data_IF_325181544206
#
_entry.id   IF_325181544206
#
_cell.length_a   1.000
_cell.length_b   1.000
_cell.length_c   1.000
_cell.angle_alpha   90.00
_cell.angle_beta   90.00
_cell.angle_gamma   90.00
#
_symmetry.space_group_name_H-M   'P 1'
#
loop_
_entity.id
_entity.type
_entity.pdbx_description
1 polymer ?
#
# COMPACT_ATOMS: atom_id res chain seq x y z
N UNK A 1 12.34 48.49 54.73
CA UNK A 1 10.91 48.09 53.64
C UNK A 1 11.57 48.54 52.37
N UNK A 2 11.97 48.16 51.44
CA UNK A 2 12.86 48.24 50.20
C UNK A 2 11.69 47.71 48.83
N UNK A 3 11.19 48.82 48.42
CA UNK A 3 10.07 48.41 47.49
C UNK A 3 10.62 48.75 46.45
N UNK A 4 10.70 47.74 45.51
CA UNK A 4 11.02 47.67 44.23
C UNK A 4 10.14 47.71 43.43
N UNK A 5 11.06 48.98 42.40
CA UNK A 5 10.48 50.11 41.04
C UNK A 5 10.18 48.73 40.37
N UNK A 6 9.17 48.09 39.60
CA UNK A 6 9.62 47.03 38.40
C UNK A 6 9.32 48.20 37.21
N UNK A 7 10.36 48.16 36.54
CA UNK A 7 10.49 48.67 35.02
C UNK A 7 9.47 48.43 33.99
N UNK A 8 8.55 49.56 34.04
CA UNK A 8 8.09 49.02 32.70
C UNK A 8 8.16 49.67 31.65
N UNK A 9 8.06 48.46 30.65
CA UNK A 9 8.44 48.51 29.21
C UNK A 9 8.01 50.28 28.78
N UNK A 10 8.97 50.81 28.03
CA UNK A 10 8.15 51.56 27.16
C UNK A 10 7.02 51.68 26.33
N UNK A 11 6.45 52.29 25.95
CA UNK A 11 5.85 52.08 24.64
C UNK A 11 6.60 51.91 23.34
N UNK A 12 7.44 52.52 23.23
CA UNK A 12 8.56 52.60 22.40
C UNK A 12 8.81 51.28 21.87
N UNK A 13 9.85 50.46 23.26
CA UNK A 13 9.99 48.94 22.80
C UNK A 13 9.40 48.23 22.21
N UNK A 14 7.77 48.01 22.65
CA UNK A 14 6.72 47.57 22.38
C UNK A 14 6.74 47.67 20.62
N UNK A 15 6.10 48.99 20.51
CA UNK A 15 6.38 49.27 19.01
C UNK A 15 7.65 48.57 17.78
N UNK A 16 8.94 48.78 18.52
CA UNK A 16 9.78 48.28 17.85
C UNK A 16 9.54 46.70 17.89
N UNK A 17 9.68 46.47 18.98
CA UNK A 17 9.45 44.68 19.22
C UNK A 17 7.84 43.95 18.26
N UNK A 18 6.88 44.72 18.08
CA UNK A 18 5.88 44.18 16.79
C UNK A 18 6.50 44.41 15.95
N UNK A 19 7.25 45.58 15.62
CA UNK A 19 7.76 45.54 14.27
C UNK A 19 8.72 44.47 13.69
N UNK A 20 10.14 44.32 14.53
CA UNK A 20 10.16 43.30 14.44
C UNK A 20 9.44 42.17 14.54
N UNK A 21 9.17 41.58 15.40
CA UNK A 21 8.06 40.33 15.58
C UNK A 21 7.56 40.41 13.91
N UNK A 22 6.80 41.14 13.58
CA UNK A 22 6.25 40.91 11.68
C UNK A 22 6.98 40.84 10.61
N UNK A 23 8.39 41.45 10.88
CA UNK A 23 9.38 40.82 9.84
C UNK A 23 10.12 39.29 10.14
N UNK A 24 9.88 38.90 11.00
CA UNK A 24 10.29 37.67 11.26
C UNK A 24 9.31 36.75 11.41
N UNK A 25 7.95 37.14 11.47
CA UNK A 25 6.95 36.09 10.79
C UNK A 25 6.85 36.64 9.57
N UNK A 26 7.13 37.14 8.48
CA UNK A 26 6.79 37.86 6.86
C UNK A 26 8.23 36.38 6.66
N UNK A 27 9.23 36.59 7.01
CA UNK A 27 10.47 35.74 6.84
C UNK A 27 10.16 34.52 6.82
N UNK A 28 9.60 34.46 8.25
CA UNK A 28 9.33 32.66 8.79
C UNK A 28 8.01 32.02 7.48
N UNK A 29 6.91 32.65 7.53
CA UNK A 29 6.48 32.51 6.32
C UNK A 29 7.00 32.55 5.06
N UNK A 30 7.66 32.88 4.42
CA UNK A 30 8.28 32.82 3.42
C UNK A 30 9.10 31.70 2.99
N UNK A 31 10.37 31.38 4.38
CA UNK A 31 10.93 30.12 4.75
C UNK A 31 10.06 29.01 4.47
N UNK A 32 8.64 29.13 5.29
CA UNK A 32 8.07 27.75 4.97
C UNK A 32 7.75 27.61 3.28
N UNK A 33 7.47 28.64 3.00
CA UNK A 33 6.24 28.64 1.57
C UNK A 33 7.58 27.97 0.65
N UNK A 34 9.38 28.71 0.53
CA UNK A 34 9.92 27.55 -0.27
C UNK A 34 10.17 26.50 0.30
N UNK A 35 9.74 25.73 1.34
CA UNK A 35 10.12 24.27 1.94
C UNK A 35 9.17 23.63 1.68
N UNK A 36 7.74 24.40 1.77
CA UNK A 36 6.97 23.46 0.97
C UNK A 36 6.91 22.93 -0.92
N UNK A 37 7.45 24.24 -0.93
CA UNK A 37 7.40 24.21 -2.87
C UNK A 37 8.39 23.27 -2.97
N UNK A 38 9.37 22.86 -2.38
CA UNK A 38 10.88 22.15 -2.44
C UNK A 38 10.42 20.64 -2.31
N UNK A 39 9.14 20.60 -0.91
CA UNK A 39 8.88 19.19 -0.81
C UNK A 39 7.83 18.66 -2.48
N UNK A 40 7.31 19.75 -2.33
CA UNK A 40 6.26 19.25 -3.90
C UNK A 40 7.32 18.97 -5.11
N UNK A 41 8.68 18.73 -5.64
CA UNK A 41 9.44 18.56 -5.95
C UNK A 41 9.70 16.89 -6.09
N UNK A 42 9.58 16.18 -5.03
CA UNK A 42 9.78 15.16 -4.94
C UNK A 42 9.17 14.10 -5.79
N UNK A 43 7.83 14.65 -5.73
CA UNK A 43 6.66 13.93 -7.19
C UNK A 43 7.30 13.51 -8.05
N UNK A 44 8.15 14.91 -8.23
CA UNK A 44 8.34 14.53 -10.15
C UNK A 44 9.69 13.60 -10.10
N UNK A 45 10.64 13.68 -8.84
CA UNK A 45 11.84 12.76 -8.95
C UNK A 45 11.45 11.26 -9.19
N UNK A 46 10.15 10.66 -8.45
CA UNK A 46 9.97 9.62 -7.84
C UNK A 46 9.24 9.40 -9.27
N UNK A 47 8.52 10.00 -9.83
CA UNK A 47 7.52 9.97 -11.12
C UNK A 47 8.78 9.50 -12.22
N UNK A 48 9.61 10.11 -12.37
CA UNK A 48 10.58 10.29 -13.41
C UNK A 48 11.61 8.67 -13.57
N UNK A 49 11.66 8.29 -12.10
CA UNK A 49 12.88 7.13 -11.82
C UNK A 49 11.31 6.20 -12.48
N UNK A 50 9.95 6.25 -11.73
CA UNK A 50 8.93 4.78 -12.39
C UNK A 50 8.75 4.94 -13.50
N UNK A 51 8.60 6.46 -14.30
CA UNK A 51 8.68 6.44 -15.74
C UNK A 51 10.37 5.40 -16.46
N UNK A 52 11.23 5.92 -15.94
CA UNK A 52 12.84 5.28 -16.84
C UNK A 52 12.49 3.75 -16.56
N UNK A 53 11.58 2.80 -15.19
CA UNK A 53 11.85 1.98 -15.36
C UNK A 53 10.72 1.01 -16.34
N UNK A 54 9.78 1.95 -16.10
CA UNK A 54 8.83 1.52 -17.31
C UNK A 54 9.16 1.83 -19.17
N UNK A 55 9.93 2.30 -19.05
CA UNK A 55 10.79 3.02 -20.81
C UNK A 55 12.06 1.70 -21.00
N UNK A 56 12.77 1.52 -19.50
CA UNK A 56 13.35 0.17 -19.81
C UNK A 56 12.76 -1.13 -20.03
N UNK A 57 11.65 -1.14 -19.65
CA UNK A 57 10.89 -2.63 -19.62
C UNK A 57 10.55 -2.66 -20.94
N UNK A 58 10.36 -1.53 -21.27
CA UNK A 58 9.19 -1.43 -22.90
C UNK A 58 10.51 -1.75 -24.20
N UNK A 59 11.37 -0.97 -23.93
CA UNK A 59 12.57 -1.05 -24.75
C UNK A 59 13.08 -2.58 -24.68
N UNK A 60 13.33 -3.30 -23.50
CA UNK A 60 13.35 -4.61 -23.74
C UNK A 60 12.51 -5.61 -24.08
N UNK A 61 11.38 -5.27 -24.04
CA UNK A 61 10.01 -6.33 -24.78
C UNK A 61 9.94 -6.19 -25.91
N UNK A 62 10.49 -5.27 -26.57
CA UNK A 62 10.20 -4.54 -28.21
C UNK A 62 11.92 -4.93 -28.73
N UNK A 63 12.84 -4.95 -27.84
CA UNK A 63 14.10 -5.68 -28.55
C UNK A 63 13.77 -7.38 -28.39
N UNK A 64 12.63 -7.71 -28.18
CA UNK A 64 12.50 -8.82 -28.25
C UNK A 64 11.51 -9.25 -29.09
N UNK A 65 10.93 -8.46 -29.74
CA UNK A 65 9.69 -8.66 -30.77
C UNK A 65 10.20 -9.30 -31.69
N UNK A 66 9.66 -10.75 -32.12
CA UNK A 66 10.11 -11.63 -33.34
C UNK A 66 9.15 -10.85 -34.66
N UNK A 67 7.83 -9.79 -34.32
CA UNK A 67 7.01 -9.33 -35.18
C UNK A 67 6.10 -8.05 -34.86
N UNK A 68 5.52 -6.95 -35.33
CA UNK A 68 4.40 -6.42 -34.94
C UNK A 68 3.30 -6.54 -35.78
N UNK A 69 2.21 -6.70 -34.74
CA UNK A 69 0.74 -6.82 -35.21
C UNK A 69 0.71 -5.34 -35.34
N UNK A 70 0.81 -3.94 -35.21
CA UNK A 70 0.02 -2.75 -35.10
C UNK A 70 1.43 -2.01 -34.41
N UNK A 71 1.77 -1.30 -34.94
CA UNK A 71 2.24 -0.22 -34.54
C UNK A 71 1.82 1.18 -35.04
N UNK A 72 1.49 2.42 -34.22
CA UNK A 72 0.98 3.35 -34.21
C UNK A 72 1.77 4.29 -33.23
N UNK A 73 1.66 5.60 -33.24
CA UNK A 73 1.86 6.63 -32.48
C UNK A 73 1.74 5.99 -30.72
N UNK A 74 0.03 5.88 -30.85
CA UNK A 74 -0.43 5.41 -29.44
C UNK A 74 -0.19 3.85 -29.18
N UNK A 75 0.20 2.90 -30.37
CA UNK A 75 -0.32 1.65 -29.83
C UNK A 75 1.03 0.87 -30.55
N UNK A 76 1.15 -0.05 -29.92
CA UNK A 76 2.28 -1.53 -30.39
C UNK A 76 1.91 -2.59 -29.70
N UNK A 77 1.26 -3.35 -30.91
CA UNK A 77 1.29 -4.61 -30.49
C UNK A 77 2.30 -5.38 -31.24
N UNK A 78 2.95 -6.43 -30.75
CA UNK A 78 4.11 -7.32 -31.24
C UNK A 78 4.08 -8.63 -29.99
N UNK A 79 4.30 -9.68 -31.24
CA UNK A 79 4.67 -11.16 -30.47
C UNK A 79 5.94 -11.43 -29.97
N UNK A 80 6.02 -11.92 -28.97
CA UNK A 80 7.28 -11.95 -28.08
C UNK A 80 7.37 -13.68 -28.43
N UNK A 81 9.23 -14.19 -28.37
CA UNK A 81 9.01 -15.69 -28.00
C UNK A 81 8.24 -16.09 -26.36
N UNK A 82 7.69 -17.48 -26.88
CA UNK A 82 7.11 -17.94 -25.27
C UNK A 82 8.28 -17.65 -24.32
N UNK A 83 7.90 -16.69 -23.36
CA UNK A 83 8.28 -16.49 -22.02
C UNK A 83 7.45 -16.92 -20.60
N UNK A 84 6.47 -17.65 -20.60
CA UNK A 84 5.93 -18.54 -19.92
C UNK A 84 6.44 -19.69 -19.68
N UNK A 85 6.60 -20.57 -20.82
CA UNK A 85 7.08 -21.54 -20.61
C UNK A 85 5.76 -22.92 -21.32
N UNK A 86 4.89 -21.74 -21.75
CA UNK A 86 3.80 -22.79 -21.69
C UNK A 86 3.54 -23.54 -23.52
N UNK A 87 4.77 -23.42 -24.22
CA UNK A 87 4.77 -23.79 -25.14
C UNK A 87 4.23 -22.47 -26.81
N UNK A 88 3.84 -21.82 -25.95
CA UNK A 88 2.84 -20.85 -27.16
C UNK A 88 4.00 -19.58 -27.03
N UNK A 89 4.37 -18.68 -28.16
CA UNK A 89 4.33 -17.45 -28.23
C UNK A 89 3.67 -15.99 -28.05
N UNK A 90 3.80 -15.16 -27.00
CA UNK A 90 2.91 -14.10 -26.09
C UNK A 90 2.88 -13.20 -27.42
N UNK A 91 1.84 -12.09 -27.32
CA UNK A 91 1.50 -11.51 -27.78
C UNK A 91 1.01 -10.03 -26.73
N UNK A 92 2.02 -8.83 -26.92
CA UNK A 92 2.10 -8.12 -26.19
C UNK A 92 1.58 -6.56 -26.60
N UNK A 93 0.11 -5.81 -25.87
CA UNK A 93 0.07 -4.32 -26.80
C UNK A 93 0.15 -3.09 -25.30
N UNK A 94 1.40 -2.57 -25.91
CA UNK A 94 1.58 -1.44 -25.08
C UNK A 94 0.50 -0.25 -25.87
N UNK A 95 -0.05 0.58 -24.79
CA UNK A 95 -1.13 1.72 -25.44
C UNK A 95 -1.11 2.48 -24.48
N UNK A 96 -0.78 3.78 -25.01
CA UNK A 96 -0.97 4.58 -24.65
C UNK A 96 -2.27 5.87 -24.83
N UNK A 97 -2.97 6.13 -23.25
CA UNK A 97 -4.55 6.50 -23.89
C UNK A 97 -3.62 8.17 -23.61
N UNK A 98 -4.10 9.14 -24.36
CA UNK A 98 -4.01 10.45 -24.08
C UNK A 98 -4.83 11.28 -23.11
N UNK A 99 -6.09 10.82 -23.38
CA UNK A 99 -7.14 11.08 -22.55
C UNK A 99 -7.42 10.72 -20.93
N UNK A 100 -6.89 9.30 -20.96
CA UNK A 100 -7.11 9.02 -19.69
C UNK A 100 -5.42 9.89 -19.14
N UNK A 101 -4.41 9.66 -19.87
CA UNK A 101 -3.56 10.19 -19.42
C UNK A 101 -2.35 8.62 -18.77
N UNK A 102 -2.79 7.74 -19.51
CA UNK A 102 -2.63 6.18 -19.49
C UNK A 102 -1.31 5.31 -20.01
N UNK A 103 -0.23 4.85 -19.43
CA UNK A 103 0.25 4.06 -19.89
C UNK A 103 -0.18 2.70 -19.68
N UNK A 104 -0.57 1.80 -20.82
CA UNK A 104 -1.10 0.11 -20.70
C UNK A 104 -0.31 -1.16 -21.03
N UNK A 105 -0.35 -1.68 -20.52
CA UNK A 105 0.15 -3.01 -21.03
C UNK A 105 -1.20 -3.96 -21.30
N UNK A 106 -1.24 -4.78 -22.43
CA UNK A 106 -2.17 -5.85 -22.39
C UNK A 106 -1.67 -7.49 -22.88
N UNK A 107 -1.49 -7.96 -22.10
CA UNK A 107 -1.21 -9.60 -22.06
C UNK A 107 -1.70 -10.35 -22.09
N UNK A 108 -1.81 -11.88 -22.91
CA UNK A 108 -3.14 -12.60 -22.84
C UNK A 108 -4.73 -12.27 -22.36
N UNK A 109 -4.89 -11.29 -22.59
CA UNK A 109 -5.91 -10.69 -22.44
C UNK A 109 -6.26 -9.64 -20.81
N UNK A 110 -5.45 -9.11 -20.22
CA UNK A 110 -4.99 -9.03 -19.09
C UNK A 110 -4.43 -7.48 -19.48
N UNK A 111 -5.14 -6.34 -18.63
CA UNK A 111 -4.83 -4.96 -19.11
C UNK A 111 -4.12 -4.24 -17.67
N UNK A 112 -2.76 -4.24 -17.80
CA UNK A 112 -2.41 -3.41 -16.54
C UNK A 112 -1.69 -1.80 -16.79
N UNK A 113 -2.14 -1.19 -15.70
CA UNK A 113 -1.80 0.23 -15.75
C UNK A 113 -0.51 0.47 -15.49
N UNK A 114 0.57 1.07 -16.37
CA UNK A 114 1.88 0.77 -15.76
C UNK A 114 2.50 2.33 -15.47
N UNK A 115 1.52 3.38 -15.66
CA UNK A 115 1.92 4.57 -15.75
C UNK A 115 0.58 5.62 -15.87
N UNK A 116 0.54 5.95 -14.81
CA UNK A 116 -0.76 7.52 -14.89
C UNK A 116 -0.77 8.89 -14.83
N UNK A 117 -1.34 9.67 -14.85
CA UNK A 117 -0.52 11.02 -14.99
C UNK A 117 0.18 11.42 -16.32
N UNK A 118 0.40 10.41 -17.39
CA UNK A 118 1.59 10.67 -18.49
C UNK A 118 0.61 11.96 -19.48
N UNK A 119 1.95 12.72 -19.43
CA UNK A 119 1.58 14.00 -20.55
C UNK A 119 1.69 13.51 -21.69
N UNK A 120 2.69 12.79 -22.01
CA UNK A 120 2.88 12.49 -23.35
C UNK A 120 3.68 11.10 -23.73
N UNK A 121 3.25 9.88 -24.08
CA UNK A 121 4.26 8.96 -24.91
C UNK A 121 3.99 8.18 -26.05
N UNK A 122 5.21 7.95 -26.87
CA UNK A 122 5.11 7.95 -28.61
C UNK A 122 5.70 7.19 -28.72
N UNK A 123 5.00 5.60 -29.51
CA UNK A 123 5.85 4.98 -30.60
C UNK A 123 6.38 5.45 -31.90
N UNK A 124 7.38 4.52 -32.60
CA UNK A 124 8.17 4.71 -33.76
C UNK A 124 8.66 3.72 -34.07
N UNK A 125 8.63 4.22 -35.57
CA UNK A 125 9.66 2.89 -35.93
C UNK A 125 10.34 3.62 -37.19
N UNK A 126 11.57 3.28 -37.78
CA UNK A 126 12.44 3.82 -38.68
C UNK A 126 12.83 2.65 -39.67
N UNK A 127 11.62 2.47 -40.99
CA UNK A 127 11.78 1.47 -41.79
C UNK A 127 13.20 1.19 -42.50
N UNK A 128 13.79 -0.07 -42.19
CA UNK A 128 14.53 -0.48 -43.55
C UNK A 128 14.72 -1.52 -44.28
N UNK A 129 15.06 -1.78 -45.59
CA UNK A 129 14.80 -2.35 -46.44
C UNK A 129 16.33 -3.81 -46.57
N UNK A 130 15.88 -4.78 -46.05
CA UNK A 130 17.31 -6.15 -45.82
C UNK A 130 16.97 -6.78 -46.80
N UNK A 131 17.85 -7.60 -47.45
CA UNK A 131 17.86 -8.44 -48.47
C UNK A 131 18.57 -9.78 -47.62
N UNK A 132 17.28 -10.81 -47.33
CA UNK A 132 16.91 -12.20 -46.77
C UNK A 132 15.69 -12.61 -45.99
N UNK A 133 16.34 -13.24 -45.25
CA UNK A 133 14.96 -13.56 -43.92
C UNK A 133 15.39 -12.81 -42.65
N UNK A 134 14.40 -12.54 -42.51
CA UNK A 134 13.65 -12.36 -40.86
C UNK A 134 15.33 -12.43 -39.82
N UNK A 135 16.07 -11.14 -39.53
CA UNK A 135 17.32 -12.03 -38.37
C UNK A 135 16.21 -12.80 -37.78
N UNK A 136 16.65 -13.94 -37.25
CA UNK A 136 16.63 -14.58 -35.62
C UNK A 136 16.88 -13.52 -35.29
N UNK A 137 15.94 -13.93 -33.64
CA UNK A 137 16.44 -13.29 -32.67
C UNK A 137 17.46 -14.00 -31.94
N UNK A 138 18.31 -13.23 -31.41
CA UNK A 138 19.83 -13.57 -30.86
C UNK A 138 19.34 -14.67 -29.98
N UNK A 139 19.45 -15.79 -29.79
CA UNK A 139 18.94 -17.12 -28.71
C UNK A 139 19.48 -16.06 -27.04
N UNK A 140 18.74 -16.68 -26.54
CA UNK A 140 18.41 -16.16 -24.69
C UNK A 140 18.96 -16.83 -24.05
N UNK A 141 19.86 -16.88 -22.65
CA UNK A 141 19.38 -17.66 -21.73
C UNK A 141 17.95 -17.67 -21.37
N UNK A 142 17.08 -18.73 -21.52
CA UNK A 142 15.95 -18.92 -20.28
C UNK A 142 16.41 -18.64 -18.83
N UNK A 143 17.38 -18.73 -18.38
CA UNK A 143 17.53 -18.39 -17.27
C UNK A 143 17.57 -16.97 -16.53
N UNK A 144 18.48 -16.09 -17.38
CA UNK A 144 17.67 -14.76 -17.19
C UNK A 144 16.38 -14.25 -17.15
N UNK A 145 15.25 -15.18 -17.41
CA UNK A 145 14.07 -15.20 -16.81
C UNK A 145 13.78 -14.64 -15.14
N UNK A 146 14.43 -13.44 -14.96
CA UNK A 146 13.73 -13.02 -13.14
C UNK A 146 12.04 -13.88 -14.28
N UNK A 147 11.23 -14.31 -12.71
CA UNK A 147 9.79 -14.24 -12.81
C UNK A 147 9.45 -12.73 -12.63
N UNK A 148 9.38 -11.78 -13.69
CA UNK A 148 9.17 -10.81 -13.70
C UNK A 148 7.65 -10.38 -14.48
N UNK A 149 6.72 -11.37 -14.92
CA UNK A 149 5.89 -10.90 -15.83
C UNK A 149 4.10 -11.67 -15.21
N UNK A 150 4.63 -12.97 -14.08
CA UNK A 150 3.90 -12.23 -12.80
C UNK A 150 3.85 -10.78 -12.44
N UNK A 151 2.87 -10.15 -12.73
CA UNK A 151 2.67 -8.58 -11.76
C UNK A 151 2.77 -9.47 -10.47
N UNK A 152 4.28 -9.23 -9.65
CA UNK A 152 3.83 -9.74 -8.36
C UNK A 152 2.92 -8.46 -7.57
N UNK A 153 2.47 -8.84 -6.40
CA UNK A 153 0.92 -8.73 -6.00
C UNK A 153 0.96 -7.23 -5.62
N UNK A 154 0.02 -6.38 -6.66
CA UNK A 154 0.36 -5.15 -6.78
C UNK A 154 -0.99 -4.19 -5.16
N UNK A 155 -0.64 -3.24 -4.68
CA UNK A 155 -1.72 -2.72 -3.76
C UNK A 155 -2.45 -1.87 -4.54
N UNK A 156 -3.46 -2.20 -4.35
CA UNK A 156 -4.51 -0.82 -5.92
C UNK A 156 -5.30 0.45 -5.00
N UNK A 157 -4.96 -0.03 -3.17
CA UNK A 157 -6.01 1.27 -2.24
C UNK A 157 -6.54 0.54 -1.11
N UNK A 158 -7.20 0.91 -0.47
CA UNK A 158 -8.02 0.86 0.77
C UNK A 158 -9.20 1.67 0.70
N UNK A 159 -9.84 0.96 1.78
CA UNK A 159 -11.09 2.18 2.86
C UNK A 159 -11.50 1.55 3.74
N UNK A 160 -11.39 2.41 4.87
CA UNK A 160 -11.45 2.30 6.56
C UNK A 160 -12.80 2.99 6.92
N UNK A 161 -13.20 2.67 8.21
CA UNK A 161 -14.54 3.15 8.81
C UNK A 161 -14.11 3.23 10.27
N UNK A 162 -14.68 3.56 11.27
CA UNK A 162 -14.68 3.75 12.68
C UNK A 162 -16.04 4.43 13.04
N UNK A 163 -15.51 3.86 14.72
CA UNK A 163 -16.96 4.06 15.32
C UNK A 163 -16.26 5.44 16.11
N UNK A 164 -17.51 6.36 16.19
CA UNK A 164 -17.62 7.63 16.83
C UNK A 164 -17.87 7.33 18.39
N UNK A 165 -18.64 6.45 18.87
CA UNK A 165 -18.98 5.99 19.92
C UNK A 165 -19.05 4.44 20.05
N UNK A 166 -18.92 3.64 21.49
CA UNK A 166 -18.67 2.03 21.54
C UNK A 166 -20.34 1.73 20.97
N UNK A 167 -19.84 0.70 20.18
CA UNK A 167 -20.81 -0.39 19.92
C UNK A 167 -20.16 -1.17 18.93
N UNK A 168 -21.38 -2.64 18.54
CA UNK A 168 -21.26 -4.40 18.56
C UNK A 168 -20.93 -4.29 16.61
N UNK A 169 -20.56 -3.18 16.04
CA UNK A 169 -20.60 -3.51 14.69
C UNK A 169 -20.35 -2.08 14.03
N UNK A 170 -19.46 -2.78 12.80
CA UNK A 170 -18.18 -1.66 12.01
C UNK A 170 -19.05 -2.04 10.43
N UNK A 171 -19.30 -1.69 9.92
CA UNK A 171 -19.55 -1.42 8.08
C UNK A 171 -18.26 -0.28 7.69
N UNK A 172 -17.72 -1.49 6.93
CA UNK A 172 -16.52 -0.66 6.23
C UNK A 172 -16.75 -0.72 4.63
N UNK A 173 -16.50 0.61 4.05
CA UNK A 173 -16.85 0.24 2.97
C UNK A 173 -15.76 -0.70 2.11
N UNK A 174 -16.73 -0.90 0.82
CA UNK A 174 -15.43 -1.68 0.03
C UNK A 174 -14.21 -0.87 -1.00
N UNK A 175 -13.44 -1.23 -1.25
CA UNK A 175 -12.13 -0.05 -1.79
C UNK A 175 -13.12 0.47 -3.01
N UNK A 176 -12.34 1.91 -3.60
CA UNK A 176 -12.89 1.86 -4.90
C UNK A 176 -12.24 0.70 -6.31
N UNK A 177 -12.99 0.90 -6.97
CA UNK A 177 -12.41 0.52 -8.28
C UNK A 177 -12.42 -1.29 -7.95
N UNK A 178 -12.73 -1.69 -6.63
CA UNK A 178 -13.01 -3.69 -7.08
C UNK A 178 -13.29 -3.71 -8.05
N UNK A 179 -12.56 -4.77 -8.65
CA UNK A 179 -13.31 -5.43 -10.26
C UNK A 179 -13.23 -7.03 -9.36
N UNK A 180 -14.05 -7.78 -10.03
CA UNK A 180 -14.03 -9.40 -10.37
C UNK A 180 -12.71 -9.79 -9.66
N UNK A 181 -12.36 -10.85 -9.12
CA UNK A 181 -11.10 -11.65 -8.93
C UNK A 181 -9.94 -10.62 -8.32
N UNK A 182 -10.31 -9.31 -7.78
CA UNK A 182 -9.25 -8.80 -7.07
C UNK A 182 -9.69 -8.88 -5.30
N UNK A 183 -8.45 -9.71 -4.87
CA UNK A 183 -8.01 -9.95 -3.19
C UNK A 183 -8.46 -9.15 -2.70
N UNK A 184 -9.60 -8.87 -1.59
CA UNK A 184 -9.55 -7.88 -0.45
C UNK A 184 -9.53 -8.87 0.65
N UNK A 185 -8.61 -7.88 1.36
CA UNK A 185 -8.04 -8.08 3.03
C UNK A 185 -9.23 -6.97 3.73
N UNK A 186 -9.89 -7.44 4.74
CA UNK A 186 -9.90 -7.16 5.90
C UNK A 186 -9.23 -6.91 7.35
N UNK A 187 -9.24 -6.17 7.91
CA UNK A 187 -8.99 -5.67 8.95
C UNK A 187 -9.54 -4.76 10.74
N UNK A 188 -9.82 -5.93 11.51
CA UNK A 188 -10.70 -5.25 12.30
C UNK A 188 -9.80 -4.78 13.38
N UNK A 189 -9.87 -3.75 13.97
CA UNK A 189 -9.00 -3.83 15.50
C UNK A 189 -10.35 -3.16 16.55
N UNK A 190 -10.35 -3.55 17.57
CA UNK A 190 -11.55 -3.54 18.53
C UNK A 190 -10.66 -3.31 19.84
N UNK A 191 -10.95 -2.57 20.64
CA UNK A 191 -10.95 -2.32 21.90
C UNK A 191 -11.38 -3.26 22.97
N UNK A 192 -10.66 -3.97 23.77
CA UNK A 192 -11.15 -4.62 25.29
C UNK A 192 -12.31 -5.83 24.97
N UNK A 193 -12.30 -6.49 23.59
CA UNK A 193 -13.39 -7.00 23.01
C UNK A 193 -13.02 -8.28 24.28
N UNK A 194 -14.17 -8.35 25.49
CA UNK A 194 -14.13 -9.57 26.49
C UNK A 194 -14.90 -10.21 25.96
N UNK A 195 -15.65 -10.32 24.66
CA UNK A 195 -16.91 -11.17 23.79
C UNK A 195 -16.34 -12.19 23.16
N UNK A 196 -17.35 -12.68 22.15
CA UNK A 196 -17.04 -13.82 21.29
C UNK A 196 -16.27 -12.85 20.42
N UNK A 197 -15.48 -13.77 19.43
CA UNK A 197 -14.74 -13.32 18.25
C UNK A 197 -15.89 -12.58 17.30
N UNK A 198 -15.38 -11.69 16.22
CA UNK A 198 -16.31 -11.04 15.45
C UNK A 198 -16.61 -12.11 14.28
N UNK A 199 -17.45 -12.24 14.13
CA UNK A 199 -18.50 -12.97 13.44
C UNK A 199 -17.59 -13.12 12.03
N UNK A 200 -17.08 -14.17 11.21
CA UNK A 200 -16.76 -13.92 9.77
C UNK A 200 -18.28 -13.20 8.86
N UNK A 201 -17.54 -12.41 8.18
CA UNK A 201 -19.20 -12.49 7.04
C UNK A 201 -18.92 -13.28 5.85
N UNK A 202 -20.27 -13.87 5.38
CA UNK A 202 -20.15 -14.41 4.30
C UNK A 202 -19.62 -14.44 3.10
N UNK A 203 -18.53 -15.93 2.28
CA UNK A 203 -17.98 -15.31 1.38
C UNK A 203 -16.57 -15.18 1.62
N UNK A 204 -16.59 -14.61 3.38
CA UNK A 204 -15.13 -14.13 3.62
C UNK A 204 -13.91 -15.67 4.22
N UNK A 205 -12.96 -15.88 4.05
CA UNK A 205 -11.98 -16.80 4.69
C UNK A 205 -11.10 -16.07 5.55
N UNK A 206 -10.78 -16.95 7.07
CA UNK A 206 -10.13 -16.22 8.14
C UNK A 206 -8.46 -16.19 8.12
N UNK A 207 -8.26 -15.36 8.05
CA UNK A 207 -6.34 -15.58 8.52
C UNK A 207 -6.49 -16.05 9.65
N UNK A 208 -6.64 -15.12 10.28
CA UNK A 208 -6.34 -14.61 11.71
C UNK A 208 -7.07 -14.16 13.01
N UNK A 209 -8.30 -14.69 14.11
CA UNK A 209 -8.33 -13.75 15.10
C UNK A 209 -7.21 -14.00 16.07
N UNK A 210 -6.69 -12.54 16.58
CA UNK A 210 -5.73 -12.75 17.67
C UNK A 210 -6.23 -11.79 19.00
N UNK A 211 -5.94 -12.02 20.17
CA UNK A 211 -5.86 -11.07 20.81
C UNK A 211 -4.81 -10.89 22.20
N UNK A 212 -4.68 -9.21 22.74
CA UNK A 212 -3.68 -9.69 23.82
C UNK A 212 -4.50 -9.91 24.95
N UNK A 213 -4.38 -10.50 25.59
CA UNK A 213 -4.93 -11.51 27.09
C UNK A 213 -4.02 -10.91 28.41
N UNK A 214 -4.18 -10.24 29.60
CA UNK A 214 -3.59 -9.89 31.09
C UNK A 214 -4.18 -9.93 31.64
N UNK A 215 -3.70 -10.78 32.96
CA UNK A 215 -4.43 -10.60 34.21
C UNK A 215 -6.28 -10.44 34.30
N UNK A 216 -6.56 -11.39 33.44
CA UNK A 216 -7.96 -11.85 33.55
C UNK A 216 -9.03 -10.95 32.42
N UNK A 217 -8.41 -10.11 31.30
CA UNK A 217 -8.47 -8.57 30.29
C UNK A 217 -7.87 -9.01 29.34
N UNK A 218 -9.22 -9.11 28.20
CA UNK A 218 -8.99 -8.47 26.88
C UNK A 218 -8.52 -7.33 26.29
N UNK A 219 -7.38 -6.60 26.20
CA UNK A 219 -7.39 -4.93 25.64
C UNK A 219 -6.81 -4.44 24.86
N UNK A 220 -6.91 -5.69 23.85
CA UNK A 220 -7.22 -5.23 22.02
C UNK A 220 -6.88 -6.50 21.27
N UNK A 221 -7.66 -6.41 20.22
CA UNK A 221 -7.81 -8.07 19.24
C UNK A 221 -7.90 -6.89 17.73
N UNK A 222 -7.17 -7.85 17.24
CA UNK A 222 -6.71 -7.69 15.37
C UNK A 222 -7.49 -9.31 14.83
N UNK A 223 -8.34 -8.41 14.27
CA UNK A 223 -9.58 -10.02 13.49
C UNK A 223 -8.76 -9.77 11.88
N UNK A 224 -8.41 -10.69 10.83
CA UNK A 224 -7.77 -10.59 9.89
C UNK A 224 -8.60 -11.66 8.94
N UNK A 225 -9.07 -11.09 8.22
CA UNK A 225 -10.45 -12.01 6.94
C UNK A 225 -9.72 -11.34 5.45
N UNK A 226 -9.43 -12.78 4.03
CA UNK A 226 -9.66 -12.32 2.92
C UNK A 226 -10.85 -13.29 2.29
N UNK A 227 -11.04 -12.40 0.90
CA UNK A 227 -12.01 -12.43 0.06
C UNK A 227 -11.30 -12.21 -1.47
N UNK A 228 -11.88 -13.22 -2.40
CA UNK A 228 -11.64 -13.14 -4.09
C UNK A 228 -13.01 -12.21 -4.12
N UNK A 229 -12.71 -11.38 -4.66
CA UNK A 229 -14.21 -10.11 -5.13
C UNK A 229 -15.03 -10.87 -6.29
N UNK A 230 -16.21 -10.79 -5.96
CA UNK A 230 -16.81 -11.65 -6.75
C UNK A 230 -17.65 -10.55 -7.65
N UNK A 231 -17.95 -10.80 -9.37
CA UNK A 231 -18.54 -9.80 -10.32
C UNK A 231 -19.27 -8.73 -9.37
N UNK A 232 -20.08 -9.00 -7.76
CA UNK A 232 -20.42 -7.56 -7.82
C UNK A 232 -20.42 -7.56 -6.47
N UNK A 233 -19.48 -6.77 -5.68
CA UNK A 233 -19.78 -6.57 -4.51
C UNK A 233 -20.65 -5.76 -3.79
N UNK A 234 -21.19 -5.39 -2.60
CA UNK A 234 -21.69 -4.44 -1.85
C UNK A 234 -21.41 -3.14 -1.52
N UNK A 235 -22.06 -2.15 -1.08
CA UNK A 235 -21.08 -0.91 -1.08
C UNK A 235 -20.25 -1.49 0.65
N UNK A 236 -20.34 -1.95 1.33
CA UNK A 236 -19.92 -2.24 2.79
C UNK A 236 -20.29 -3.66 3.04
N UNK A 237 -18.60 -3.64 3.41
CA UNK A 237 -19.01 -5.16 4.37
C UNK A 237 -19.02 -5.11 6.34
N UNK A 238 -20.21 -5.66 6.53
CA UNK A 238 -20.59 -5.43 8.10
C UNK A 238 -20.04 -6.44 9.28
N UNK A 239 -19.22 -6.01 9.59
CA UNK A 239 -18.27 -7.23 10.56
C UNK A 239 -18.87 -6.73 12.38
N UNK A 240 -19.49 -8.01 13.17
CA UNK A 240 -20.19 -7.92 13.53
C UNK A 240 -19.20 -8.51 15.60
N UNK A 241 -20.04 -8.11 16.10
CA UNK A 241 -18.89 -8.79 17.84
C UNK A 241 -20.26 -8.64 18.88
N UNK A 242 -19.92 -9.18 20.29
CA UNK A 242 -20.80 -9.33 21.11
C UNK A 242 -21.17 -8.33 22.25
N UNK A 243 -20.19 -7.35 22.51
CA UNK A 243 -20.18 -5.93 23.36
C UNK A 243 -19.77 -5.05 22.72
N UNK A 244 -20.03 -3.62 23.12
CA UNK A 244 -20.15 -2.36 22.65
C UNK A 244 -18.67 -1.87 22.79
N UNK A 245 -17.96 -1.91 21.98
CA UNK A 245 -16.47 -1.17 22.27
C UNK A 245 -16.43 -0.28 20.78
N UNK A 246 -15.09 0.08 20.89
CA UNK A 246 -14.20 1.03 20.24
C UNK A 246 -14.00 0.17 19.05
N UNK A 247 -14.08 0.96 17.63
CA UNK A 247 -13.73 -0.03 16.52
C UNK A 247 -12.82 0.66 15.42
N UNK A 248 -11.92 0.18 14.72
CA UNK A 248 -11.28 0.63 13.86
C UNK A 248 -11.65 -0.43 12.28
N UNK A 249 -11.59 -0.33 11.59
CA UNK A 249 -11.48 -0.91 10.31
C UNK A 249 -11.30 -1.09 9.22
N UNK A 250 -10.43 -1.78 8.26
CA UNK A 250 -9.81 -0.91 6.88
C UNK A 250 -10.09 -2.50 6.27
N UNK A 251 -10.10 -2.04 4.85
CA UNK A 251 -10.17 -3.19 3.94
C UNK A 251 -9.50 -2.77 2.60
N UNK A 252 -8.26 -3.59 2.31
CA UNK A 252 -6.93 -3.37 1.19
C UNK A 252 -7.77 -4.27 -0.39
N UNK A 253 -7.14 -3.57 -1.03
CA UNK A 253 -7.85 -4.27 -2.18
C UNK A 253 -5.87 -4.62 -2.73
N UNK A 254 -6.01 -5.81 -3.30
CA UNK A 254 -4.79 -6.70 -4.33
C UNK A 254 -4.86 -6.76 -5.62
N UNK A 255 -4.49 -6.75 -6.24
CA UNK A 255 -4.14 -7.48 -7.84
C UNK A 255 -2.52 -8.53 -8.25
N UNK A 256 -3.08 -9.30 -9.00
CA UNK A 256 -1.69 -10.07 -9.24
C UNK A 256 -1.32 -10.96 -8.32
N UNK A 257 -2.36 -11.59 -7.77
CA UNK A 257 -1.92 -12.96 -6.30
C UNK A 257 -2.83 -14.02 -6.81
N UNK A 258 -2.38 -14.67 -6.10
CA UNK A 258 -2.43 -16.51 -6.70
C UNK A 258 -4.17 -16.43 -5.81
N UNK A 259 -4.52 -16.34 -7.35
CA UNK A 259 -6.27 -16.71 -7.32
C UNK A 259 -6.62 -17.58 -6.28
N UNK A 260 -6.13 -18.44 -6.30
CA UNK A 260 -6.89 -19.98 -5.05
C UNK A 260 -6.26 -20.03 -4.20
N UNK A 261 -4.81 -19.90 -3.58
CA UNK A 261 -4.34 -19.80 -2.43
C UNK A 261 -3.38 -18.31 -2.43
N UNK A 262 -4.27 -17.35 -2.06
CA UNK A 262 -3.54 -15.90 -2.14
C UNK A 262 -2.48 -15.60 -0.86
N UNK A 263 -2.63 -16.16 0.66
CA UNK A 263 -2.04 -16.29 1.65
C UNK A 263 -1.21 -17.19 1.70
N UNK A 264 0.35 -16.93 1.24
CA UNK A 264 0.97 -17.99 1.32
C UNK A 264 1.71 -18.43 3.06
N UNK A 265 1.96 -17.27 3.69
CA UNK A 265 2.34 -16.77 5.09
C UNK A 265 1.52 -16.56 6.15
N UNK A 266 1.30 -16.81 7.31
CA UNK A 266 1.18 -15.32 8.18
C UNK A 266 1.87 -15.73 10.10
N UNK A 267 1.85 -14.82 10.35
CA UNK A 267 2.47 -14.70 11.47
C UNK A 267 1.93 -13.65 12.19
N UNK A 268 1.33 -13.87 13.64
CA UNK A 268 1.11 -13.03 14.47
C UNK A 268 1.55 -12.50 16.29
N UNK A 269 2.12 -11.53 16.82
CA UNK A 269 2.60 -11.55 17.61
C UNK A 269 1.37 -10.45 19.22
N UNK A 270 1.40 -10.90 19.79
CA UNK A 270 0.72 -9.86 20.93
C UNK A 270 1.60 -9.71 22.24
N UNK A 271 1.95 -8.54 22.40
CA UNK A 271 2.20 -8.33 23.89
C UNK A 271 1.80 -6.92 24.03
N UNK A 272 3.09 -6.20 25.61
CA UNK A 272 3.09 -4.69 25.84
C UNK A 272 4.35 -4.11 25.49
N UNK A 273 4.30 -3.30 24.62
CA UNK A 273 5.54 -2.58 24.11
C UNK A 273 5.50 -1.46 23.45
N UNK A 274 6.24 -0.44 23.63
CA UNK A 274 6.93 0.58 22.63
C UNK A 274 7.48 -0.16 21.14
N UNK A 275 6.80 0.39 20.32
CA UNK A 275 7.14 0.07 18.76
C UNK A 275 6.65 -1.44 18.55
N UNK A 276 5.72 -1.77 18.50
CA UNK A 276 5.21 -3.23 18.49
C UNK A 276 6.20 -4.01 17.23
N UNK A 277 6.25 -5.28 18.09
CA UNK A 277 7.59 -6.10 16.59
C UNK A 277 6.36 -7.23 15.94
N UNK A 278 6.43 -6.40 14.59
CA UNK A 278 5.78 -7.79 13.77
C UNK A 278 6.72 -8.88 13.22
N UNK A 279 5.76 -9.68 13.43
CA UNK A 279 6.66 -11.03 13.51
C UNK A 279 7.15 -11.29 12.50
N UNK A 280 8.55 -12.47 12.12
CA UNK A 280 8.78 -13.03 10.67
C UNK A 280 7.99 -14.03 9.78
N UNK A 281 7.41 -14.21 9.01
CA UNK A 281 6.95 -15.43 8.08
C UNK A 281 8.43 -15.97 6.88
N UNK A 282 8.30 -17.19 7.15
CA UNK A 282 9.02 -17.74 5.63
C UNK A 282 7.95 -17.70 4.56
N UNK A 283 8.55 -17.00 3.49
CA UNK A 283 7.55 -17.34 2.28
C UNK A 283 8.11 -18.73 1.60
N UNK A 284 6.98 -19.45 0.70
CA UNK A 284 7.78 -20.19 -0.08
C UNK A 284 7.99 -19.99 -1.53
N UNK A 285 7.64 -18.85 -1.78
CA UNK A 285 7.82 -17.88 -3.25
C UNK A 285 8.55 -16.82 -3.15
N UNK A 286 8.75 -16.71 -4.46
CA UNK A 286 9.14 -15.20 -4.87
C UNK A 286 8.21 -14.32 -4.81
N UNK A 287 9.17 -13.44 -4.85
CA UNK A 287 7.92 -12.06 -4.92
C UNK A 287 7.07 -11.77 -4.50
N UNK A 288 6.65 -12.39 -3.04
CA UNK A 288 5.26 -12.47 -2.22
C UNK A 288 5.41 -10.83 -1.33
N UNK A 289 4.08 -10.19 -1.45
CA UNK A 289 4.06 -8.86 -0.99
C UNK A 289 3.94 -9.16 0.62
N UNK A 290 4.92 -8.59 1.36
CA UNK A 290 4.84 -9.01 2.80
C UNK A 290 4.20 -7.47 3.36
N UNK A 291 2.74 -7.94 3.87
CA UNK A 291 1.98 -6.95 4.46
C UNK A 291 1.95 -6.95 6.48
N UNK A 292 2.24 -6.03 6.82
CA UNK A 292 2.16 -5.83 8.52
C UNK A 292 1.36 -5.22 8.89
N UNK A 293 0.33 -5.45 9.72
CA UNK A 293 -0.81 -4.96 10.30
C UNK A 293 -0.75 -5.34 11.45
N UNK A 294 -1.05 -4.29 12.38
CA UNK A 294 -1.35 -3.59 13.96
C UNK A 294 -2.27 -3.36 14.39
N UNK A 295 -3.05 -3.60 15.62
CA UNK A 295 -3.53 -3.05 16.28
C UNK A 295 -3.20 -2.91 17.54
N UNK A 296 -3.48 -2.22 18.58
CA UNK A 296 -2.94 -0.93 19.14
C UNK A 296 -3.99 -0.50 20.35
N UNK A 297 -4.01 -0.95 21.45
CA UNK A 297 -4.59 -0.62 22.34
C UNK A 297 -4.37 0.84 22.53
N UNK A 298 -5.36 1.88 22.52
CA UNK A 298 -5.60 3.44 22.98
C UNK A 298 -5.25 3.95 21.82
N UNK A 299 -4.21 4.99 21.58
CA UNK A 299 -3.74 5.52 20.32
C UNK A 299 -2.29 6.42 20.83
N UNK A 300 -1.66 5.09 20.64
CA UNK A 300 0.07 5.74 20.79
C UNK A 300 0.28 6.18 19.30
N UNK A 301 -0.12 6.56 18.36
CA UNK A 301 0.06 6.63 16.64
C UNK A 301 0.36 8.11 16.41
N UNK A 302 0.78 8.40 15.60
CA UNK A 302 0.70 9.52 14.58
C UNK A 302 -0.16 8.96 13.56
N UNK A 303 -1.15 9.57 13.17
CA UNK A 303 -1.91 9.23 12.15
C UNK A 303 -1.91 9.68 10.73
N UNK A 304 -1.60 8.74 9.76
CA UNK A 304 -1.54 8.70 8.21
C UNK A 304 0.17 8.34 8.60
N UNK A 305 0.43 7.95 9.39
CA UNK A 305 1.98 7.22 9.45
C UNK A 305 2.23 5.82 10.15
N UNK A 306 2.15 5.14 9.53
CA UNK A 306 1.95 4.05 10.03
C UNK A 306 3.44 3.29 10.25
N UNK A 307 4.83 4.16 10.13
CA UNK A 307 5.94 4.03 11.16
C UNK A 307 6.21 2.62 10.79
N UNK A 308 6.22 1.92 9.87
CA UNK A 308 7.15 0.42 9.56
C UNK A 308 8.17 1.15 8.35
N UNK A 309 9.31 1.33 9.34
CA UNK A 309 10.58 1.45 8.35
C UNK A 309 10.72 -0.11 7.43
N UNK A 310 11.36 1.37 6.02
CA UNK A 310 11.36 0.51 4.77
C UNK A 310 10.09 -0.35 4.42
N UNK A 311 8.50 0.21 4.47
CA UNK A 311 7.62 -0.26 3.99
C UNK A 311 6.69 0.69 3.88
N UNK A 312 6.23 0.53 2.13
CA UNK A 312 5.20 1.29 1.78
C UNK A 312 3.55 1.93 2.86
N UNK A 313 3.58 2.80 2.87
CA UNK A 313 2.69 2.83 4.17
C UNK A 313 1.06 2.77 3.59
N UNK A 314 -0.08 1.92 4.25
CA UNK A 314 -1.25 1.79 3.76
C UNK A 314 -2.17 2.81 4.61
N UNK A 315 -2.01 2.68 5.73
CA UNK A 315 -3.51 3.60 6.77
C UNK A 315 -2.70 3.26 8.28
N UNK A 316 -2.67 4.24 9.05
CA UNK A 316 -2.44 4.54 10.46
C UNK A 316 -3.82 5.30 10.89
N UNK A 317 -4.79 5.20 11.78
CA UNK A 317 -5.61 5.82 12.10
C UNK A 317 -6.58 4.65 13.55
N UNK A 318 -7.88 5.66 14.46
CA UNK A 318 -8.16 5.40 15.43
C UNK A 318 -9.29 5.50 15.41
N UNK A 319 -9.90 4.60 16.33
CA UNK A 319 -11.53 4.86 16.85
C UNK A 319 -11.84 6.19 16.88
N UNK A 320 -11.20 7.07 18.07
CA UNK A 320 -11.31 8.42 18.66
C UNK A 320 -10.34 8.78 19.33
N UNK A 321 -9.96 10.30 19.44
CA UNK A 321 -8.84 10.19 20.58
C UNK A 321 -9.30 10.37 21.99
N UNK A 322 -8.44 10.10 22.62
CA UNK A 322 -8.07 9.69 24.34
C UNK A 322 -8.64 7.98 25.03
N UNK A 323 -8.65 8.01 26.09
CA UNK A 323 -8.79 6.87 26.90
C UNK A 323 -9.53 6.36 26.29
N UNK A 324 -9.72 4.67 26.26
CA UNK A 324 -10.64 4.01 25.82
C UNK A 324 -10.98 3.85 24.16
N UNK A 325 -10.12 3.50 23.59
CA UNK A 325 -9.34 3.77 22.01
C UNK A 325 -8.85 2.92 21.28
N UNK A 326 -9.40 2.75 19.66
CA UNK A 326 -8.23 1.48 19.44
C UNK A 326 -8.03 2.26 18.26
N UNK A 327 -6.11 1.67 17.97
CA UNK A 327 -5.56 2.03 17.00
C UNK A 327 -5.19 1.24 15.92
N UNK A 328 -5.10 1.29 14.50
CA UNK A 328 -4.62 0.14 14.01
C UNK A 328 -3.69 0.55 12.67
N UNK A 329 -2.94 -0.21 11.82
CA UNK A 329 -2.48 0.14 10.94
C UNK A 329 -2.28 -0.72 10.22
N UNK A 330 -1.38 -0.20 8.87
CA UNK A 330 -0.58 -1.48 7.84
C UNK A 330 0.04 -0.60 7.22
N UNK A 331 1.08 -1.54 6.75
CA UNK A 331 2.33 -1.32 5.04
C UNK A 331 2.71 -2.49 4.71
N UNK A 332 3.55 -2.01 3.46
CA UNK A 332 3.38 -3.80 2.47
C UNK A 332 4.95 -3.02 2.23
N UNK A 333 5.29 -4.40 2.06
CA UNK A 333 6.91 -4.45 1.14
C UNK A 333 7.06 -5.39 0.11
N UNK A 334 7.89 -5.33 -1.12
CA UNK A 334 7.86 -6.63 -1.89
C UNK A 334 9.03 -7.46 -1.53
N UNK A 335 8.87 -8.50 -1.24
CA UNK A 335 10.15 -9.40 -0.92
C UNK A 335 10.44 -10.40 -2.33
N UNK A 336 11.65 -10.09 -2.89
CA UNK A 336 11.59 -10.43 -4.37
C UNK A 336 12.24 -11.86 -4.01
N UNK A 337 12.61 -12.29 -3.02
CA UNK A 337 12.84 -13.98 -3.21
C UNK A 337 12.58 -14.45 -2.08
N UNK A 338 11.79 -16.12 -1.76
CA UNK A 338 11.08 -16.74 -1.47
C UNK A 338 12.16 -17.28 0.16
N UNK A 339 11.65 -17.29 1.47
CA UNK A 339 12.48 -17.08 2.54
C UNK A 339 12.09 -16.06 3.69
N UNK A 340 13.12 -16.27 4.74
CA UNK A 340 12.67 -15.11 5.80
C UNK A 340 12.36 -13.65 5.38
N UNK A 341 10.77 -12.96 5.77
CA UNK A 341 10.96 -11.90 5.71
C UNK A 341 11.17 -10.83 6.53
N UNK A 342 11.81 -11.75 7.55
CA UNK A 342 12.43 -10.61 8.22
C UNK A 342 11.29 -10.10 9.48
N UNK A 343 12.10 -9.20 10.47
CA UNK A 343 10.94 -8.76 11.54
C UNK A 343 10.87 -7.47 10.88
N UNK A 344 9.58 -6.23 11.51
CA UNK A 344 9.82 -4.69 11.22
C UNK A 344 9.07 -4.66 12.75
N UNK A 345 8.77 -3.02 12.84
CA UNK A 345 8.06 -2.68 13.94
C UNK A 345 7.39 -1.48 13.72
N UNK A 346 6.03 -1.35 14.25
CA UNK A 346 5.84 0.00 14.23
C UNK A 346 6.10 0.72 14.87
N UNK A 347 6.29 1.96 14.61
CA UNK A 347 6.84 3.42 15.45
C UNK A 347 5.62 3.69 16.18
N UNK A 348 5.43 3.59 17.92
CA UNK A 348 4.11 4.15 18.34
C UNK A 348 4.63 5.51 19.06
N UNK A 349 4.02 6.04 19.19
CA UNK A 349 4.42 7.45 20.54
C UNK A 349 4.59 7.32 21.66
N UNK A 350 4.02 5.84 22.38
CA UNK A 350 4.22 5.13 23.66
C UNK A 350 3.62 3.36 23.83
N UNK A 351 3.70 3.45 25.08
CA UNK A 351 4.26 1.89 25.13
C UNK A 351 2.47 1.64 25.92
N UNK A 352 2.28 0.66 24.75
CA UNK A 352 0.67 0.13 24.73
C UNK A 352 0.42 -1.64 24.52
N UNK A 353 -0.61 -2.21 24.63
CA UNK A 353 -1.10 -3.37 24.42
C UNK A 353 -1.18 -3.68 23.13
N UNK A 354 -0.51 -4.59 22.11
CA UNK A 354 -1.18 -4.60 20.63
C UNK A 354 -1.01 -6.45 20.85
N UNK A 355 -1.79 -6.32 18.90
CA UNK A 355 -2.03 -7.61 18.13
C UNK A 355 -1.27 -7.34 17.10
N UNK A 356 -0.09 -7.67 16.56
CA UNK A 356 0.21 -7.14 14.76
C UNK A 356 0.74 -8.80 14.58
N UNK A 357 -0.02 -8.99 13.05
CA UNK A 357 0.04 -9.61 12.07
C UNK A 357 0.85 -9.48 11.04
N UNK A 358 1.91 -10.57 10.63
CA UNK A 358 2.58 -10.49 9.50
C UNK A 358 1.74 -11.33 8.04
N UNK A 359 1.55 -10.91 7.21
CA UNK A 359 0.67 -11.70 6.15
C UNK A 359 1.82 -11.43 5.01
N UNK A 360 2.50 -12.73 4.03
CA UNK A 360 2.69 -12.96 3.17
C UNK A 360 1.61 -13.29 1.78
N UNK A 361 1.29 -12.46 0.85
CA UNK A 361 0.64 -12.63 0.23
C UNK A 361 1.72 -13.21 -1.19
N UNK A 362 0.76 -14.19 -1.95
CA UNK A 362 1.39 -15.26 -2.98
C UNK A 362 1.29 -14.16 -4.35
N UNK A 363 2.46 -14.17 -5.02
CA UNK A 363 1.79 -13.71 -6.31
C UNK A 363 0.87 -15.03 -7.19
N UNK A 364 0.88 -14.37 -8.49
CA UNK A 364 0.14 -15.28 -9.59
C UNK A 364 1.08 -16.48 -10.05
#
# INVERSE_FOLDING_TARGET
MAVRSRLGYTLAELVVSMAAATVLLTGLASALFLTIETFDEQPAAFAASRAAAVQEEVVRDLGRATSFSTLTADTATFTVPDEDNDGAEETLTYQYDSVAGELKCIRLGFTTTLLSGVTGSTFGSLPRTVTGSAATPTPYDTNDWGQRWATGVAYEGFAEAKLSTDGNSLAVPVPSGVASGDLLIAAIAIDSDSGDDPSLPAGWTEINVNRYFYNGYYYVTLSLWWKIAAPSEPSTYTFNWSLNQQAYGWMMRFTGHDPTDPINAFATAADYADDPPCPAVTTTVDNAMIVRLGSFDTTPITEDAPGVAGHTPITMDRSKSGSNSVAGGAAYVIQDAAGNSGTASFTTTGIEQYVTTTIAIAPE
#
